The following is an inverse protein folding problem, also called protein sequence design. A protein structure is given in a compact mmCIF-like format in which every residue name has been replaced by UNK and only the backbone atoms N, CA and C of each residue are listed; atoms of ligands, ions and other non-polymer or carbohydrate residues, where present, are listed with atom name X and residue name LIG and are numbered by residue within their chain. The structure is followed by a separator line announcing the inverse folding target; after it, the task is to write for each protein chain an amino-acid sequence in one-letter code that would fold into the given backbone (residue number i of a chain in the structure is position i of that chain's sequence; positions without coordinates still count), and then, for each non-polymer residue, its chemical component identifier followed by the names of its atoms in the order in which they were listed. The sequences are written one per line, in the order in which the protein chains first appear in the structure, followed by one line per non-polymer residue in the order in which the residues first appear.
data_IF_249445772205
#
_entry.id   IF_249445772205
#
_cell.length_a   1.000
_cell.length_b   1.000
_cell.length_c   1.000
_cell.angle_alpha   90.00
_cell.angle_beta   90.00
_cell.angle_gamma   90.00
#
_symmetry.space_group_name_H-M   'P 1'
#
loop_
_entity.id
_entity.type
_entity.pdbx_description
1 polymer ?
#
# COMPACT_ATOMS: atom_id res chain seq x y z
N UNK A 1 -11.96 -0.56 -23.97
CA UNK A 1 -11.71 -1.02 -22.59
C UNK A 1 -11.01 0.20 -21.52
N UNK A 2 -11.70 0.60 -21.29
CA UNK A 2 -11.52 2.03 -20.27
C UNK A 2 -12.16 1.96 -19.58
N UNK A 3 -13.18 0.57 -18.70
CA UNK A 3 -14.00 1.26 -17.80
C UNK A 3 -13.18 1.00 -16.53
N UNK A 4 -12.14 0.45 -16.40
CA UNK A 4 -11.65 -0.34 -14.70
C UNK A 4 -10.57 0.65 -14.41
N UNK A 5 -10.18 1.84 -14.97
CA UNK A 5 -9.28 2.80 -14.21
C UNK A 5 -10.27 3.45 -13.13
N UNK A 6 -11.19 4.20 -13.80
CA UNK A 6 -12.19 4.91 -12.87
C UNK A 6 -12.85 4.12 -11.41
N UNK A 7 -13.20 3.06 -11.74
CA UNK A 7 -13.14 2.32 -10.91
C UNK A 7 -12.35 2.02 -9.29
N UNK A 8 -11.26 1.98 -9.86
CA UNK A 8 -9.90 1.74 -8.92
C UNK A 8 -9.84 3.39 -8.07
N UNK A 9 -9.79 4.35 -8.93
CA UNK A 9 -9.34 5.42 -8.20
C UNK A 9 -10.47 6.11 -7.24
N UNK A 10 -11.74 5.87 -7.81
CA UNK A 10 -12.96 6.22 -6.71
C UNK A 10 -12.75 5.49 -5.48
N UNK A 11 -12.27 4.17 -5.49
CA UNK A 11 -12.75 2.93 -4.66
C UNK A 11 -11.09 3.57 -3.57
N UNK A 12 -10.25 3.41 -4.21
CA UNK A 12 -8.88 4.11 -3.57
C UNK A 12 -9.13 5.59 -2.51
N UNK A 13 -9.64 6.66 -3.03
CA UNK A 13 -9.94 7.67 -2.60
C UNK A 13 -11.33 7.53 -1.38
N UNK A 14 -12.33 6.84 -1.76
CA UNK A 14 -13.05 6.33 -0.93
C UNK A 14 -12.48 5.67 0.36
N UNK A 15 -11.56 4.38 0.22
CA UNK A 15 -10.86 3.85 1.43
C UNK A 15 -9.57 4.73 2.17
N UNK A 16 -9.28 5.55 1.33
CA UNK A 16 -8.27 6.40 1.64
C UNK A 16 -8.93 7.79 2.84
N UNK A 17 -10.40 8.36 2.33
CA UNK A 17 -11.43 8.98 3.56
C UNK A 17 -11.92 8.60 4.75
N UNK A 18 -11.68 6.76 4.77
CA UNK A 18 -12.71 6.44 5.50
C UNK A 18 -11.29 6.25 6.55
N UNK A 19 -10.13 5.69 6.20
CA UNK A 19 -9.14 5.49 6.48
C UNK A 19 -8.76 7.04 7.94
N UNK A 20 -9.06 8.18 6.79
CA UNK A 20 -8.57 9.43 8.03
C UNK A 20 -9.43 9.71 8.69
N UNK A 21 -11.21 9.36 8.47
CA UNK A 21 -12.37 9.69 9.36
C UNK A 21 -11.80 8.75 10.30
N UNK A 22 -11.44 7.77 10.76
CA UNK A 22 -11.08 7.07 11.82
C UNK A 22 -9.88 6.91 12.60
N UNK A 23 -8.92 7.96 11.70
CA UNK A 23 -7.71 8.29 12.42
C UNK A 23 -8.13 9.53 13.18
N UNK A 24 -8.82 10.59 12.56
CA UNK A 24 -9.62 11.50 13.32
C UNK A 24 -10.28 11.21 14.64
N UNK A 25 -11.10 9.94 14.81
CA UNK A 25 -11.81 9.78 15.22
C UNK A 25 -11.50 9.15 16.07
N UNK A 26 -9.61 9.20 16.98
CA UNK A 26 -8.90 8.88 18.13
C UNK A 26 -8.67 7.46 17.66
N UNK A 27 -9.27 6.74 16.78
CA UNK A 27 -8.89 4.92 16.91
C UNK A 27 -7.34 4.61 16.26
N UNK A 28 -7.12 5.59 15.87
CA UNK A 28 -5.46 5.06 15.94
C UNK A 28 -4.58 5.01 17.21
N UNK A 29 -5.02 5.78 18.37
CA UNK A 29 -4.03 5.73 19.15
C UNK A 29 -4.47 4.53 20.30
N UNK A 30 -5.53 4.16 20.10
CA UNK A 30 -6.01 3.19 21.66
C UNK A 30 -5.41 1.72 21.18
N UNK A 31 -4.23 1.62 21.98
CA UNK A 31 -3.47 0.84 22.45
C UNK A 31 -4.56 -0.56 22.71
N UNK A 32 -5.73 -0.41 23.17
CA UNK A 32 -6.65 -1.48 23.38
C UNK A 32 -7.78 -1.65 22.18
N UNK A 33 -7.32 -1.18 20.82
CA UNK A 33 -8.68 -1.37 20.01
C UNK A 33 -8.54 -3.22 20.27
N UNK A 34 -9.11 -3.62 20.04
CA UNK A 34 -9.29 -5.27 20.17
C UNK A 34 -8.27 -5.53 18.81
N UNK A 35 -7.85 -7.10 19.18
CA UNK A 35 -7.06 -7.91 18.02
C UNK A 35 -7.90 -7.71 16.43
N UNK A 36 -8.92 -7.51 16.17
CA UNK A 36 -10.21 -7.88 15.18
C UNK A 36 -10.01 -6.24 14.62
N UNK A 37 -10.09 -5.59 15.08
CA UNK A 37 -10.21 -3.91 14.90
C UNK A 37 -8.88 -3.64 14.49
N UNK A 38 -7.70 -3.91 14.58
CA UNK A 38 -6.57 -3.73 14.09
C UNK A 38 -6.54 -4.67 13.00
N UNK A 39 -6.75 -5.75 12.90
CA UNK A 39 -6.56 -6.62 12.01
C UNK A 39 -7.89 -6.15 10.77
N UNK A 40 -9.13 -5.54 10.83
CA UNK A 40 -9.97 -4.88 9.67
C UNK A 40 -9.24 -3.92 9.21
N UNK A 41 -8.52 -2.67 9.89
CA UNK A 41 -7.82 -1.66 9.51
C UNK A 41 -6.58 -1.90 9.09
N UNK A 42 -5.35 -2.66 9.12
CA UNK A 42 -4.25 -3.13 8.11
C UNK A 42 -5.16 -3.87 7.09
N UNK A 43 -6.40 -4.61 6.80
CA UNK A 43 -6.68 -4.96 5.89
C UNK A 43 -6.95 -3.71 4.95
N UNK A 44 -8.30 -3.20 5.40
CA UNK A 44 -8.56 -1.89 4.48
C UNK A 44 -7.67 -1.06 4.13
N UNK A 45 -6.35 -0.82 4.68
CA UNK A 45 -5.25 0.19 4.17
C UNK A 45 -4.44 -0.76 2.67
N UNK A 46 -4.24 -1.98 3.47
CA UNK A 46 -3.55 -3.21 2.44
C UNK A 46 -4.70 -3.44 1.26
N UNK A 47 -5.91 -3.36 0.97
CA UNK A 47 -6.38 -3.54 -0.04
C UNK A 47 -6.46 -2.30 -0.81
N UNK A 48 -6.57 -1.17 -0.23
CA UNK A 48 -6.56 0.24 -0.70
C UNK A 48 -4.83 0.45 -1.61
N UNK A 49 -3.71 -0.01 -0.73
CA UNK A 49 -2.89 -0.49 -2.08
C UNK A 49 -2.05 -1.26 -2.81
N UNK A 50 -3.06 -2.44 -2.81
CA UNK A 50 -3.36 -3.66 -4.05
C UNK A 50 -4.01 -2.77 -5.11
N UNK A 51 -5.12 -1.75 -4.57
CA UNK A 51 -5.70 -1.23 -5.78
C UNK A 51 -4.91 -0.07 -6.35
N UNK A 52 -4.47 0.27 -5.66
CA UNK A 52 -3.08 1.64 -6.38
C UNK A 52 -1.85 1.06 -6.93
N UNK A 53 -1.53 -0.43 -6.24
CA UNK A 53 -0.60 -1.11 -7.81
C UNK A 53 -1.16 -1.76 -8.80
N UNK A 54 -2.80 -1.72 -9.03
CA UNK A 54 -3.05 -1.97 -10.81
C UNK A 54 -2.75 -3.51 -10.91
N UNK A 55 -2.32 -4.33 -9.79
CA UNK A 55 -1.61 -6.01 -9.93
C UNK A 55 -0.31 -5.36 -10.31
N UNK A 56 0.50 -4.77 -9.74
CA UNK A 56 1.54 -4.82 -10.70
C UNK A 56 2.54 -4.40 -9.11
N UNK A 57 4.43 -4.65 -9.31
CA UNK A 57 5.37 -4.25 -8.15
C UNK A 57 5.09 -2.65 -8.34
N UNK A 58 5.19 -2.32 -6.97
CA UNK A 58 5.53 -0.62 -7.39
C UNK A 58 7.35 -0.56 -6.98
N UNK A 59 8.13 -1.17 -6.91
CA UNK A 59 9.47 -1.07 -7.15
C UNK A 59 9.63 -0.59 -8.01
N UNK A 60 10.57 0.64 -7.87
CA UNK A 60 11.09 1.42 -9.04
C UNK A 60 12.18 0.33 -10.26
N UNK A 61 12.62 -0.36 -9.14
CA UNK A 61 14.00 -1.20 -9.77
C UNK A 61 13.34 -2.52 -10.27
N UNK A 62 12.09 -2.96 -9.78
CA UNK A 62 11.58 -4.53 -10.40
C UNK A 62 12.00 -4.74 -11.46
N UNK A 63 12.92 -6.09 -11.71
CA UNK A 63 12.84 -6.49 -13.13
C UNK A 63 11.78 -7.30 -13.95
N UNK A 64 10.75 -7.72 -12.81
CA UNK A 64 9.18 -8.36 -13.43
C UNK A 64 8.32 -7.51 -12.61
N UNK A 65 7.75 -6.22 -12.58
CA UNK A 65 6.87 -5.42 -12.10
C UNK A 65 5.30 -6.25 -12.32
N UNK A 66 5.13 -7.01 -13.49
CA UNK A 66 3.74 -7.60 -14.20
C UNK A 66 4.04 -9.06 -13.80
N UNK A 67 3.24 -9.44 -12.81
CA UNK A 67 4.17 -11.10 -12.05
C UNK A 67 3.34 -11.61 -12.92
N UNK A 68 3.72 -13.02 -13.49
CA UNK A 68 3.24 -14.17 -14.49
C UNK A 68 2.89 -15.08 -13.31
N UNK A 69 2.74 -15.36 -11.89
CA UNK A 69 2.98 -15.60 -10.95
C UNK A 69 1.54 -15.32 -10.04
N UNK A 70 0.71 -15.85 -9.50
CA UNK A 70 -0.56 -15.76 -9.05
C UNK A 70 -1.38 -16.53 -7.99
N UNK A 71 -1.73 -15.46 -6.72
CA UNK A 71 -2.22 -16.71 -5.85
C UNK A 71 -3.16 -17.71 -6.12
N UNK A 72 -3.81 -18.60 -5.19
CA UNK A 72 -4.54 -19.38 -5.33
C UNK A 72 -6.22 -18.61 -5.57
N UNK A 73 -6.03 -17.86 -5.45
CA UNK A 73 -7.14 -16.65 -5.37
C UNK A 73 -7.24 -16.30 -7.17
N UNK A 74 -6.26 -16.03 -7.75
CA UNK A 74 -5.73 -15.79 -8.67
C UNK A 74 -5.49 -14.21 -9.28
N UNK A 75 -5.04 -13.55 -8.01
CA UNK A 75 -4.21 -12.41 -7.89
C UNK A 75 -3.36 -12.55 -8.10
N UNK A 76 -2.16 -11.09 -8.78
CA UNK A 76 -1.11 -11.16 -8.55
C UNK A 76 -0.21 -11.75 -7.66
N UNK A 77 0.83 -12.52 -7.38
CA UNK A 77 1.58 -12.35 -6.30
C UNK A 77 2.01 -11.14 -5.43
N UNK A 78 1.62 -10.40 -4.83
CA UNK A 78 2.15 -9.25 -4.08
C UNK A 78 1.76 -9.14 -2.36
N UNK A 79 3.15 -8.96 -1.75
CA UNK A 79 3.03 -8.45 -0.60
C UNK A 79 3.09 -6.95 -0.70
N UNK A 80 2.11 -6.35 0.31
CA UNK A 80 1.91 -5.42 0.77
C UNK A 80 2.44 -5.34 1.84
N UNK A 81 3.41 -4.13 2.60
CA UNK A 81 4.04 -3.89 3.62
C UNK A 81 3.92 -2.49 3.60
N UNK A 82 4.47 -2.15 4.80
CA UNK A 82 4.79 -0.81 5.95
C UNK A 82 6.30 -0.08 5.11
N UNK A 83 6.58 0.50 4.56
CA UNK A 83 7.97 0.93 4.03
C UNK A 83 8.61 0.88 5.21
N UNK A 84 8.14 1.99 6.50
CA UNK A 84 9.24 1.91 7.68
C UNK A 84 8.58 1.27 8.70
N UNK A 85 9.00 0.45 9.63
CA UNK A 85 8.57 -0.79 10.58
C UNK A 85 7.97 -0.12 11.75
N UNK A 86 6.50 -1.05 11.68
CA UNK A 86 5.64 -0.09 12.55
C UNK A 86 6.01 0.25 13.73
N UNK A 87 7.17 -0.68 14.25
CA UNK A 87 7.82 0.05 16.00
C UNK A 87 8.65 1.32 15.53
N UNK A 88 8.80 1.24 14.74
CA UNK A 88 9.40 2.57 14.58
C UNK A 88 8.02 3.73 14.29
N UNK A 89 6.90 3.80 14.65
CA UNK A 89 6.08 4.89 14.26
C UNK A 89 5.37 5.09 13.08
N UNK A 90 5.60 3.94 12.00
CA UNK A 90 4.76 3.99 10.85
C UNK A 90 3.35 4.38 10.79
N UNK A 91 3.05 5.31 10.07
CA UNK A 91 1.62 5.22 10.24
C UNK A 91 0.97 4.33 9.10
N UNK A 92 0.08 4.12 9.56
CA UNK A 92 -0.97 2.19 8.88
C UNK A 92 -2.24 3.67 8.33
N UNK A 93 -0.98 3.85 6.87
CA UNK A 93 -1.68 4.90 6.00
C UNK A 93 -1.19 4.29 4.61
N UNK A 94 -1.84 4.38 3.50
CA UNK A 94 -1.60 3.54 2.13
C UNK A 94 -0.33 4.54 1.85
N UNK A 95 -0.52 6.03 2.04
CA UNK A 95 1.10 6.78 1.95
C UNK A 95 2.47 6.47 2.25
N UNK A 96 2.32 5.50 2.97
CA UNK A 96 3.33 4.71 3.92
C UNK A 96 3.57 3.11 3.77
N UNK A 97 2.59 2.82 2.85
CA UNK A 97 3.06 1.68 2.36
C UNK A 97 3.07 1.14 1.24
N UNK A 98 3.60 -0.20 0.67
CA UNK A 98 4.01 -0.59 -0.57
C UNK A 98 3.48 -1.47 -0.93
N UNK A 99 3.06 -2.04 -2.48
CA UNK A 99 2.74 -3.09 -3.01
C UNK A 99 4.19 -3.98 -3.73
N UNK A 100 4.88 -4.55 -3.31
CA UNK A 100 6.06 -5.64 -3.87
C UNK A 100 6.00 -7.05 -4.33
N UNK A 101 6.82 -7.46 -5.32
CA UNK A 101 6.80 -8.91 -5.39
C UNK A 101 7.63 -9.19 -4.18
N UNK A 102 8.13 -10.90 -4.43
CA UNK A 102 8.77 -11.41 -3.39
C UNK A 102 10.10 -10.94 -3.27
N UNK A 103 10.89 -10.84 -4.78
CA UNK A 103 12.32 -10.58 -4.69
C UNK A 103 12.44 -9.21 -3.87
N UNK A 104 11.71 -7.98 -4.78
CA UNK A 104 11.72 -6.63 -4.12
C UNK A 104 11.52 -6.95 -2.42
N UNK A 105 10.38 -7.51 -1.82
CA UNK A 105 9.87 -7.45 -0.28
C UNK A 105 11.37 -8.20 0.19
N UNK A 106 11.84 -9.02 -0.75
CA UNK A 106 13.60 -9.90 0.10
C UNK A 106 14.62 -8.52 -0.15
N UNK A 107 14.53 -7.78 -1.44
CA UNK A 107 15.46 -6.88 -0.79
C UNK A 107 15.12 -5.93 0.17
N UNK A 108 13.88 -5.33 0.11
CA UNK A 108 13.92 -4.55 1.20
C UNK A 108 13.76 -4.90 2.56
N UNK A 109 14.11 -6.40 2.80
CA UNK A 109 14.07 -6.49 4.40
C UNK A 109 15.22 -6.93 4.70
N UNK A 110 16.11 -7.41 3.99
CA UNK A 110 17.57 -8.32 3.78
C UNK A 110 18.13 -7.92 2.62
N UNK A 111 18.28 -7.00 1.94
CA UNK A 111 19.12 -5.94 0.21
C UNK A 111 20.34 -5.85 1.45
N UNK A 112 21.50 -5.50 0.92
CA UNK A 112 22.59 -4.98 1.17
C UNK A 112 22.18 -3.38 1.02
N UNK A 113 21.35 -2.64 0.16
CA UNK A 113 21.27 -1.50 -0.13
C UNK A 113 19.49 -1.26 0.43
N UNK A 114 19.02 -1.79 1.50
CA UNK A 114 17.80 -1.74 1.66
C UNK A 114 17.45 -0.81 2.28
N UNK A 115 17.81 0.20 3.23
CA UNK A 115 17.83 1.62 3.15
C UNK A 115 17.82 2.71 1.99
N UNK A 116 18.59 2.68 0.99
CA UNK A 116 18.21 3.41 0.08
C UNK A 116 17.27 2.92 -0.59
N UNK A 117 16.71 1.53 -0.58
CA UNK A 117 15.38 1.43 -1.35
C UNK A 117 14.65 1.69 -0.14
N UNK A 118 14.15 1.69 0.93
CA UNK A 118 13.27 1.99 1.30
C UNK A 118 13.10 3.87 1.07
N UNK A 119 13.79 4.38 0.81
CA UNK A 119 13.63 5.83 0.54
C UNK A 119 13.50 6.46 -0.90
N UNK A 120 13.74 5.45 -1.61
CA UNK A 120 12.94 5.54 -2.70
C UNK A 120 11.94 4.74 -2.93
N UNK A 121 11.86 3.78 -2.16
CA UNK A 121 9.97 3.43 -2.08
C UNK A 121 9.20 4.42 -1.87
N UNK A 122 9.35 5.16 -0.48
CA UNK A 122 8.57 6.66 0.35
C UNK A 122 8.42 7.32 -0.84
N UNK A 123 9.08 7.64 -1.70
CA UNK A 123 8.96 8.60 -2.76
C UNK A 123 7.83 8.23 -3.76
N UNK A 124 7.80 6.85 -3.53
CA UNK A 124 7.34 6.43 -4.88
C UNK A 124 6.11 5.85 -4.45
N UNK A 125 5.58 5.67 -3.11
CA UNK A 125 4.38 5.30 -2.64
C UNK A 125 4.06 6.85 -2.37
N UNK A 126 4.60 7.81 -2.17
CA UNK A 126 3.80 9.05 -1.70
C UNK A 126 3.30 9.93 -3.46
N UNK A 127 4.11 9.49 -4.10
CA UNK A 127 3.57 10.24 -5.17
C UNK A 127 2.74 9.51 -6.30
N UNK A 128 2.59 8.37 -6.37
CA UNK A 128 1.32 7.51 -6.12
C UNK A 128 -0.05 7.56 -5.95
N UNK A 129 0.43 7.85 -4.26
CA UNK A 129 -1.06 8.38 -3.48
C UNK A 129 -1.57 9.56 -3.91
N UNK A 130 -0.49 10.65 -3.65
CA UNK A 130 -0.92 12.02 -4.78
C UNK A 130 -1.14 11.92 -6.14
N UNK A 131 -1.16 11.46 -6.76
CA UNK A 131 -1.55 10.93 -8.24
C UNK A 131 -2.65 10.40 -8.00
N UNK A 132 -3.62 9.60 -6.85
CA UNK A 132 -4.57 9.36 -7.13
C UNK A 132 -5.84 10.13 -6.06
N UNK A 133 -5.02 10.92 -5.36
CA UNK A 133 -5.81 12.10 -4.66
C UNK A 133 -6.08 13.10 -5.09
N UNK A 134 -5.34 13.84 -6.29
CA UNK A 134 -4.85 14.78 -7.06
C UNK A 134 -6.77 14.56 -7.90
N UNK A 135 -6.71 13.55 -8.26
CA UNK A 135 -7.14 13.33 -9.43
C UNK A 135 -9.06 13.48 -9.12
N UNK A 136 -9.15 13.38 -8.50
CA UNK A 136 -10.41 13.24 -7.92
C UNK A 136 -10.95 14.54 -7.30
N UNK A 137 -9.96 15.45 -7.62
CA UNK A 137 -10.43 17.12 -7.32
C UNK A 137 -10.73 18.11 -8.57
N UNK A 138 -10.69 17.05 -10.29
CA UNK A 138 -11.00 18.02 -11.21
C UNK A 138 -12.35 17.20 -11.55
#
# INVERSE_FOLDING_TARGET
MRVRVVSDEAAYNAACDALLEREAAGSHEVRRATTTERRDRDDAARRAVLRRSEGRCESPECLLPDLPYRTTTGEPLLEVDHIDDHAAGGRDYPSAMIALCPDCQAKKTRGADQDELRERLRVVALRRHQALRGKSRD
#
